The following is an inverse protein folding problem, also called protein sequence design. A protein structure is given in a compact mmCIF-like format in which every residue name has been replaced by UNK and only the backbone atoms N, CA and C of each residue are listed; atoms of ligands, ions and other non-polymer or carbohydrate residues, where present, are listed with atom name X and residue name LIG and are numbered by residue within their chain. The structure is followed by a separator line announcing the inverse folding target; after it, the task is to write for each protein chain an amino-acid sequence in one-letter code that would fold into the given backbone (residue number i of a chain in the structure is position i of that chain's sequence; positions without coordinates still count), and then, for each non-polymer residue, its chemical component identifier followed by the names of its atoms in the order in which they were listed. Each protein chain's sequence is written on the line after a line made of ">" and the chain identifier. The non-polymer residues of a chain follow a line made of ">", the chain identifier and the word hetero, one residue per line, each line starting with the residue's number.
data_IF_551314461596
#
_entry.id   IF_551314461596
#
_cell.length_a   1.000
_cell.length_b   1.000
_cell.length_c   1.000
_cell.angle_alpha   90.00
_cell.angle_beta   90.00
_cell.angle_gamma   90.00
#
_symmetry.space_group_name_H-M   'P 1'
#
loop_
_entity.id
_entity.type
_entity.pdbx_description
1 polymer ?
#
# COMPACT_ATOMS: atom_id res chain seq x y z
N UNK A 1 -13.14 28.92 20.65
CA UNK A 1 -11.27 28.47 20.02
C UNK A 1 -10.92 27.16 21.02
N UNK A 2 -10.65 25.69 20.92
CA UNK A 2 -9.92 25.20 21.44
C UNK A 2 -8.81 25.23 21.03
N UNK A 3 -7.76 25.52 21.84
CA UNK A 3 -6.00 26.04 22.28
C UNK A 3 -5.22 24.48 21.28
N UNK A 4 -4.39 25.02 20.74
CA UNK A 4 -3.54 23.19 19.70
C UNK A 4 -3.39 22.43 21.02
N UNK A 5 -3.25 23.05 21.80
CA UNK A 5 -2.25 21.95 22.86
C UNK A 5 -3.42 20.93 23.45
N UNK A 6 -4.95 21.06 23.42
CA UNK A 6 -5.98 20.87 24.14
C UNK A 6 -6.39 19.52 23.44
N UNK A 7 -6.22 19.95 22.12
CA UNK A 7 -7.09 19.29 20.74
C UNK A 7 -5.72 17.78 20.60
N UNK A 8 -4.49 18.19 20.88
CA UNK A 8 -3.44 16.96 20.98
C UNK A 8 -3.40 16.05 22.11
N UNK A 9 -3.91 16.59 22.96
CA UNK A 9 -4.16 15.93 24.14
C UNK A 9 -5.48 14.65 23.78
N UNK A 10 -6.39 15.22 22.97
CA UNK A 10 -7.43 14.70 22.90
C UNK A 10 -7.24 12.98 21.85
N UNK A 11 -6.50 13.60 21.08
CA UNK A 11 -5.87 12.20 20.03
C UNK A 11 -4.69 11.32 20.81
N UNK A 12 -3.93 11.97 21.05
CA UNK A 12 -2.61 11.30 21.85
C UNK A 12 -3.14 10.53 23.02
N UNK A 13 -2.21 8.79 23.38
CA UNK A 13 -2.48 8.43 24.04
C UNK A 13 -1.59 9.08 25.50
N UNK A 14 -1.90 9.18 27.10
CA UNK A 14 -1.21 9.44 27.89
C UNK A 14 -0.31 8.79 28.55
N UNK A 15 -0.30 7.86 27.81
CA UNK A 15 1.25 6.85 28.12
C UNK A 15 2.07 6.99 27.19
N UNK A 16 2.59 7.93 26.55
CA UNK A 16 3.18 8.43 25.46
C UNK A 16 4.85 7.67 26.06
N UNK A 17 5.26 7.90 26.92
CA UNK A 17 6.61 7.20 27.33
C UNK A 17 6.96 5.90 27.76
N UNK A 18 5.92 5.19 28.15
CA UNK A 18 6.29 4.01 27.70
C UNK A 18 5.95 2.82 27.29
N UNK A 19 5.43 3.39 25.52
CA UNK A 19 5.64 2.37 24.69
C UNK A 19 7.18 1.96 23.79
N UNK A 20 8.28 2.71 24.79
CA UNK A 20 9.54 2.60 24.27
C UNK A 20 10.12 2.89 23.34
N UNK A 21 9.81 4.18 22.71
CA UNK A 21 9.94 4.84 21.58
C UNK A 21 11.45 5.54 22.26
N UNK A 22 12.33 4.84 21.87
CA UNK A 22 13.88 6.14 21.97
C UNK A 22 13.28 7.53 21.13
N UNK A 23 14.11 8.42 22.11
CA UNK A 23 14.08 9.68 21.22
C UNK A 23 14.50 9.15 19.86
N UNK A 24 13.96 10.08 18.68
CA UNK A 24 14.43 9.38 17.85
C UNK A 24 15.67 10.32 17.39
N UNK A 25 16.41 9.51 16.15
CA UNK A 25 17.94 9.85 16.43
C UNK A 25 17.89 11.29 15.75
N UNK A 26 16.67 11.87 15.21
CA UNK A 26 17.00 13.38 15.00
C UNK A 26 16.99 14.20 16.23
N UNK A 27 16.22 13.48 17.35
CA UNK A 27 16.99 14.49 18.42
C UNK A 27 18.35 14.50 19.14
N UNK A 28 18.93 13.10 18.60
CA UNK A 28 20.44 13.63 18.97
C UNK A 28 21.40 14.57 17.97
N UNK A 29 19.98 14.91 16.42
CA UNK A 29 21.12 15.48 15.63
C UNK A 29 20.03 16.93 15.71
N UNK A 30 19.81 17.50 16.87
CA UNK A 30 19.48 18.63 16.99
C UNK A 30 20.15 19.54 17.09
N UNK A 31 21.59 19.75 16.54
CA UNK A 31 22.56 21.06 17.17
C UNK A 31 23.27 20.49 16.26
N UNK A 32 23.56 19.40 15.15
CA UNK A 32 24.50 19.83 13.94
C UNK A 32 24.31 19.88 12.62
N UNK A 33 24.63 21.23 12.20
CA UNK A 33 24.31 21.98 11.13
C UNK A 33 25.06 21.27 9.56
N UNK A 34 25.79 19.96 9.50
CA UNK A 34 26.18 19.04 8.94
C UNK A 34 25.69 18.79 8.11
N UNK A 35 26.41 18.62 7.26
CA UNK A 35 26.15 18.90 5.34
C UNK A 35 26.99 17.63 5.46
N UNK A 36 26.51 16.27 5.18
CA UNK A 36 26.91 15.14 4.25
C UNK A 36 27.38 15.43 2.70
N UNK A 37 28.77 15.82 2.20
CA UNK A 37 28.56 15.26 0.54
C UNK A 37 28.55 14.26 0.35
N UNK A 38 28.08 13.36 -0.75
CA UNK A 38 28.25 12.02 -1.24
C UNK A 38 28.24 12.64 -2.78
N UNK A 39 29.52 12.04 -3.43
CA UNK A 39 29.95 12.65 -4.73
C UNK A 39 29.44 14.03 -4.88
N UNK A 40 29.17 14.53 -5.73
CA UNK A 40 28.96 16.18 -6.26
C UNK A 40 27.82 16.66 -5.47
N UNK A 41 26.90 16.00 -4.50
CA UNK A 41 26.18 16.52 -3.90
C UNK A 41 26.06 16.59 -2.54
N UNK A 42 25.74 17.91 -1.98
CA UNK A 42 26.11 18.19 -0.84
C UNK A 42 24.37 18.55 -0.51
N UNK A 43 24.01 17.56 0.64
CA UNK A 43 22.54 17.49 1.50
C UNK A 43 22.74 17.73 2.39
N UNK A 44 21.78 18.17 3.59
CA UNK A 44 21.87 17.92 4.74
C UNK A 44 21.50 16.99 5.42
N UNK A 45 21.47 16.54 6.46
CA UNK A 45 21.27 15.65 7.41
C UNK A 45 20.01 14.88 7.69
N UNK A 46 19.51 16.18 8.18
CA UNK A 46 17.89 16.26 8.54
C UNK A 46 16.97 17.59 8.22
N UNK A 47 15.77 17.08 7.96
CA UNK A 47 15.06 18.36 7.75
C UNK A 47 14.63 19.61 8.80
N UNK A 48 14.14 20.44 8.68
CA UNK A 48 13.98 21.67 9.26
C UNK A 48 12.64 21.13 9.88
N UNK A 49 12.47 21.72 11.53
CA UNK A 49 11.50 20.67 12.60
C UNK A 49 10.11 21.98 11.89
N UNK A 50 10.11 22.81 11.51
CA UNK A 50 9.37 23.85 11.58
C UNK A 50 9.67 24.99 10.20
N UNK A 51 8.58 24.98 9.13
CA UNK A 51 8.64 25.56 8.20
C UNK A 51 8.06 26.90 8.62
N UNK A 52 8.97 28.21 7.80
CA UNK A 52 9.13 29.47 8.20
C UNK A 52 9.13 30.38 7.28
N UNK A 53 9.90 29.94 6.67
CA UNK A 53 10.35 30.65 4.93
C UNK A 53 10.04 29.35 4.05
N UNK A 54 9.95 29.98 2.77
CA UNK A 54 10.20 29.20 1.73
C UNK A 54 11.39 29.00 0.92
N UNK A 55 12.49 29.28 1.98
CA UNK A 55 13.55 28.05 1.50
C UNK A 55 13.64 27.32 2.53
N UNK A 56 12.75 27.27 3.58
CA UNK A 56 12.98 25.84 4.24
C UNK A 56 12.11 24.74 3.69
N UNK A 57 10.68 24.97 3.00
CA UNK A 57 10.75 24.06 2.20
C UNK A 57 11.42 23.64 1.06
N UNK A 58 12.11 24.47 0.41
CA UNK A 58 13.55 23.91 -0.54
C UNK A 58 14.42 22.70 0.17
N UNK A 59 14.79 23.02 1.43
CA UNK A 59 15.80 22.61 2.61
C UNK A 59 15.26 21.08 2.97
N UNK A 60 13.62 21.20 3.23
CA UNK A 60 13.10 20.00 2.89
C UNK A 60 13.26 19.00 2.23
N UNK A 61 13.10 19.07 0.77
CA UNK A 61 13.52 18.48 -0.64
C UNK A 61 15.08 17.84 -0.88
N UNK A 62 15.77 19.26 -0.09
CA UNK A 62 17.33 18.98 -0.65
C UNK A 62 18.03 18.73 0.67
N UNK A 63 17.26 17.52 0.64
CA UNK A 63 17.80 16.38 2.31
C UNK A 63 17.89 15.45 2.03
N UNK A 64 19.16 14.27 2.55
CA UNK A 64 19.48 12.76 2.58
C UNK A 64 18.36 12.21 2.76
N UNK A 65 17.42 12.39 3.45
CA UNK A 65 16.30 11.63 4.07
C UNK A 65 15.58 11.35 3.23
N UNK A 66 14.72 12.67 1.87
CA UNK A 66 14.49 12.70 1.16
C UNK A 66 14.42 11.80 -0.14
N UNK A 67 15.94 12.17 -0.12
CA UNK A 67 16.84 11.22 -1.19
C UNK A 67 16.31 9.87 -1.45
N UNK A 68 16.71 9.74 0.05
CA UNK A 68 16.41 8.37 0.54
C UNK A 68 14.61 7.85 0.18
N UNK A 69 14.21 8.73 0.74
CA UNK A 69 12.37 8.25 0.39
C UNK A 69 12.36 8.07 -1.28
N UNK A 70 12.45 9.19 -2.01
CA UNK A 70 12.67 9.24 -3.99
C UNK A 70 13.14 7.82 -3.81
N UNK A 71 14.02 7.08 -3.30
CA UNK A 71 14.92 6.02 -4.21
C UNK A 71 13.93 4.82 -3.43
N UNK A 72 13.44 4.87 -2.25
CA UNK A 72 12.42 3.92 -2.21
C UNK A 72 10.91 3.99 -2.91
N UNK A 73 10.56 4.98 -3.31
CA UNK A 73 9.54 5.22 -3.82
C UNK A 73 9.81 4.85 -5.52
N UNK A 74 10.74 4.94 -5.93
CA UNK A 74 11.26 4.40 -7.26
C UNK A 74 11.34 2.72 -7.35
N UNK A 75 11.94 2.39 -6.17
CA UNK A 75 11.86 0.94 -5.42
C UNK A 75 10.64 0.15 -5.77
N UNK A 76 9.26 1.21 -4.90
CA UNK A 76 7.85 0.77 -5.11
C UNK A 76 7.71 0.29 -6.47
N UNK A 77 7.86 0.99 -7.48
CA UNK A 77 7.23 1.96 -8.35
C UNK A 77 7.80 0.75 -9.51
N UNK A 78 9.16 0.60 -9.37
CA UNK A 78 10.07 -0.37 -10.13
C UNK A 78 9.60 -2.29 -9.82
N UNK A 79 9.19 -2.47 -8.49
CA UNK A 79 8.75 -3.47 -7.78
C UNK A 79 6.93 -3.92 -8.59
N UNK A 80 6.02 -2.66 -8.79
CA UNK A 80 4.80 -2.64 -9.33
C UNK A 80 4.83 -3.05 -10.60
N UNK A 81 5.76 -2.19 -10.97
CA UNK A 81 6.16 -2.75 -12.66
C UNK A 81 6.36 -4.22 -12.79
N UNK A 82 7.61 -4.74 -11.91
CA UNK A 82 7.89 -6.23 -11.96
C UNK A 82 6.73 -7.06 -12.09
N UNK A 83 5.48 -6.63 -10.99
CA UNK A 83 4.33 -7.47 -10.59
C UNK A 83 3.39 -7.32 -11.54
N UNK A 84 3.28 -6.38 -12.31
CA UNK A 84 2.29 -6.05 -13.48
C UNK A 84 2.73 -6.57 -15.15
N UNK A 85 3.58 -6.73 -14.95
CA UNK A 85 4.34 -7.41 -15.78
C UNK A 85 4.42 -8.36 -15.56
N UNK A 86 4.82 -9.56 -14.68
CA UNK A 86 4.37 -10.67 -14.60
C UNK A 86 2.67 -11.02 -15.22
N UNK A 87 1.76 -10.14 -14.02
CA UNK A 87 0.76 -10.68 -14.30
C UNK A 87 -0.05 -10.41 -15.50
N UNK A 88 0.81 -9.54 -16.65
CA UNK A 88 0.44 -9.56 -18.09
C UNK A 88 0.90 -11.46 -18.71
N UNK A 89 1.98 -10.96 -18.21
CA UNK A 89 2.40 -12.86 -18.78
C UNK A 89 1.58 -14.27 -18.41
N UNK A 90 0.94 -13.78 -17.09
CA UNK A 90 0.18 -14.87 -16.50
C UNK A 90 -0.64 -14.80 -17.26
N UNK A 91 -1.56 -13.50 -17.51
CA UNK A 91 -3.03 -13.36 -18.81
C UNK A 91 -2.97 -14.15 -20.46
N UNK A 92 -1.50 -13.56 -20.46
CA UNK A 92 -0.85 -14.23 -22.32
C UNK A 92 -1.56 -16.33 -21.90
N UNK A 93 -0.68 -16.47 -20.96
CA UNK A 93 -0.56 -18.26 -20.48
C UNK A 93 -1.83 -18.64 -20.28
N UNK A 94 -2.91 -17.79 -19.42
CA UNK A 94 -4.20 -17.92 -19.10
C UNK A 94 -5.10 -18.07 -20.45
N UNK A 95 -4.80 -16.83 -21.21
CA UNK A 95 -5.37 -17.22 -22.50
C UNK A 95 -5.04 -18.34 -23.75
N UNK A 96 -4.09 -18.72 -23.43
CA UNK A 96 -3.60 -19.51 -24.35
C UNK A 96 -4.32 -21.07 -23.95
N UNK A 97 -4.37 -21.31 -22.83
CA UNK A 97 -4.86 -22.47 -21.87
C UNK A 97 -6.35 -22.70 -22.58
N UNK A 98 -6.78 -24.09 -22.07
CA UNK A 98 -8.06 -24.66 -23.02
C UNK A 98 -9.22 -23.95 -22.15
N UNK A 99 -10.27 -23.69 -22.59
CA UNK A 99 -11.57 -22.93 -22.21
C UNK A 99 -11.84 -23.32 -20.70
N UNK A 100 -11.38 -25.01 -20.72
CA UNK A 100 -12.41 -25.54 -19.51
C UNK A 100 -11.58 -25.35 -18.19
N UNK A 101 -10.47 -24.49 -17.85
CA UNK A 101 -9.83 -24.24 -17.47
C UNK A 101 -10.21 -22.88 -16.59
N UNK A 102 -10.94 -21.82 -17.32
CA UNK A 102 -11.50 -20.68 -17.39
C UNK A 102 -12.33 -20.27 -16.66
N UNK A 103 -13.54 -20.99 -16.36
CA UNK A 103 -14.65 -21.76 -15.22
C UNK A 103 -13.74 -20.77 -13.68
N UNK A 104 -14.72 -20.36 -13.02
CA UNK A 104 -14.00 -19.83 -11.75
C UNK A 104 -13.98 -21.25 -10.69
N UNK A 105 -12.97 -21.18 -9.55
CA UNK A 105 -13.19 -22.56 -8.80
C UNK A 105 -14.61 -22.24 -7.76
N UNK A 106 -14.38 -23.87 -7.17
CA UNK A 106 -15.46 -23.73 -5.74
C UNK A 106 -14.54 -23.39 -4.75
N UNK A 107 -15.18 -21.98 -3.92
CA UNK A 107 -15.37 -21.91 -2.89
C UNK A 107 -15.71 -21.63 -1.63
N UNK A 108 -15.52 -22.28 -0.54
CA UNK A 108 -16.39 -22.42 0.57
C UNK A 108 -17.14 -21.41 1.26
N UNK A 109 -16.48 -20.14 0.99
CA UNK A 109 -17.30 -18.94 1.27
C UNK A 109 -18.27 -17.76 0.44
N UNK A 110 -18.02 -18.91 -1.01
CA UNK A 110 -18.73 -18.31 -2.16
C UNK A 110 -19.84 -18.97 -2.18
N UNK A 111 -19.93 -19.75 -1.67
CA UNK A 111 -21.42 -21.26 -1.32
C UNK A 111 -21.58 -20.74 -0.14
N UNK A 112 -21.14 -20.32 0.45
CA UNK A 112 -21.62 -20.45 1.77
C UNK A 112 -22.69 -19.18 1.88
N UNK A 113 -21.66 -17.77 1.40
CA UNK A 113 -22.70 -16.35 1.12
C UNK A 113 -23.08 -16.05 -0.23
N UNK A 114 -24.17 -15.14 0.12
CA UNK A 114 -24.63 -14.69 -1.02
C UNK A 114 -24.44 -13.64 -1.96
N UNK A 115 -23.77 -13.46 -3.24
CA UNK A 115 -23.03 -12.47 -3.95
C UNK A 115 -23.76 -11.18 -3.48
N UNK A 116 -22.49 -9.80 -3.67
CA UNK A 116 -22.83 -8.94 -3.46
C UNK A 116 -22.37 -7.99 -4.39
N UNK A 117 -23.61 -7.28 -5.75
CA UNK A 117 -23.06 -6.97 -7.34
C UNK A 117 -22.41 -5.69 -6.83
N UNK A 118 -22.39 -5.21 -5.81
CA UNK A 118 -21.29 -3.66 -6.08
C UNK A 118 -19.95 -4.02 -5.54
N UNK A 119 -19.16 -4.13 -6.59
CA UNK A 119 -17.56 -4.56 -6.18
C UNK A 119 -16.97 -3.08 -6.39
N UNK A 120 -17.32 -2.03 -6.37
CA UNK A 120 -16.78 -0.84 -6.19
C UNK A 120 -16.68 -0.40 -4.48
N UNK A 121 -17.50 -1.09 -4.08
CA UNK A 121 -17.18 -1.04 -2.12
C UNK A 121 -16.06 -1.29 -1.73
N UNK A 122 -15.28 -2.41 -2.53
CA UNK A 122 -13.93 -2.87 -2.04
C UNK A 122 -13.25 -1.87 -2.58
N UNK A 123 -13.26 -0.81 -3.42
CA UNK A 123 -12.24 -0.25 -3.58
C UNK A 123 -12.19 1.55 -2.95
N UNK A 124 -13.51 0.97 -2.41
CA UNK A 124 -13.87 2.83 -1.28
C UNK A 124 -13.63 2.42 0.08
N UNK A 125 -13.95 1.07 0.31
CA UNK A 125 -13.06 0.61 1.80
C UNK A 125 -11.67 0.66 1.97
N UNK A 126 -11.13 0.56 0.31
CA UNK A 126 -9.64 0.53 0.73
C UNK A 126 -9.20 1.73 0.39
N UNK A 127 -9.59 2.73 -0.47
CA UNK A 127 -9.15 3.91 -0.26
C UNK A 127 -9.17 4.48 0.83
N UNK A 128 -10.83 4.32 1.51
CA UNK A 128 -10.91 5.01 3.11
C UNK A 128 -9.76 4.58 4.11
N UNK A 129 -9.52 3.64 3.95
CA UNK A 129 -8.16 2.37 4.53
C UNK A 129 -7.00 3.54 4.99
N UNK A 130 -6.64 3.79 3.41
CA UNK A 130 -5.23 4.74 3.05
C UNK A 130 -5.83 5.79 3.53
N UNK A 131 -6.92 6.37 3.08
CA UNK A 131 -7.26 8.03 3.00
C UNK A 131 -6.54 8.21 5.01
N UNK A 132 -7.21 7.54 5.54
CA UNK A 132 -7.40 7.31 7.38
C UNK A 132 -6.23 7.14 8.00
N UNK A 133 -5.48 6.63 7.37
CA UNK A 133 -3.86 5.92 7.36
C UNK A 133 -3.22 7.66 7.76
N UNK A 134 -3.18 7.62 6.19
CA UNK A 134 -2.53 8.60 5.80
C UNK A 134 -2.53 9.89 6.96
N UNK A 135 -4.13 10.49 6.84
CA UNK A 135 -4.60 11.47 7.62
C UNK A 135 -4.10 11.40 9.03
N UNK A 136 -4.23 10.09 9.79
CA UNK A 136 -3.92 10.11 11.02
C UNK A 136 -2.15 10.06 11.33
N UNK A 137 -1.60 9.57 10.40
CA UNK A 137 -0.31 9.74 11.01
C UNK A 137 0.27 11.18 10.64
N UNK A 138 -0.58 11.89 9.27
CA UNK A 138 -0.57 13.44 9.33
C UNK A 138 -0.42 14.26 10.98
N UNK A 139 -1.48 14.04 11.39
CA UNK A 139 -1.70 14.59 12.79
C UNK A 139 -1.32 14.05 13.76
N UNK A 140 -0.95 12.69 13.43
CA UNK A 140 -0.06 12.15 15.09
C UNK A 140 1.54 12.60 15.19
N UNK A 141 2.21 13.11 13.73
CA UNK A 141 3.40 12.93 13.90
C UNK A 141 3.66 14.31 13.17
N UNK A 142 4.34 15.16 14.23
CA UNK A 142 4.62 16.93 14.03
C UNK A 142 6.06 16.70 12.99
N UNK A 143 6.79 15.54 12.95
CA UNK A 143 8.24 15.86 12.34
C UNK A 143 8.21 15.24 11.07
N UNK A 144 8.77 15.83 9.93
CA UNK A 144 8.80 15.08 9.06
C UNK A 144 9.94 13.93 8.80
N UNK A 145 10.82 14.07 9.58
CA UNK A 145 11.78 13.15 9.95
C UNK A 145 10.85 11.32 10.08
N UNK A 146 10.01 11.54 11.29
CA UNK A 146 9.28 10.46 11.66
C UNK A 146 8.16 9.63 10.67
N UNK A 147 7.51 10.56 9.46
CA UNK A 147 6.56 10.32 8.56
C UNK A 147 7.70 9.97 7.45
N UNK A 148 8.88 9.99 7.11
CA UNK A 148 9.73 9.66 6.09
C UNK A 148 10.16 8.48 6.20
N UNK A 149 10.72 8.14 7.88
CA UNK A 149 10.94 6.84 8.22
C UNK A 149 10.10 5.78 7.59
N UNK A 150 8.93 5.93 8.84
CA UNK A 150 7.54 5.30 8.52
C UNK A 150 7.41 5.00 6.91
N UNK A 151 7.44 5.79 6.04
CA UNK A 151 6.86 5.77 4.69
C UNK A 151 7.93 5.02 3.57
N UNK A 152 8.95 5.32 4.24
CA UNK A 152 10.32 3.96 3.34
C UNK A 152 10.21 3.11 4.54
N UNK A 153 10.50 2.47 5.08
CA UNK A 153 9.97 1.07 5.70
C UNK A 153 8.91 0.16 5.08
N UNK A 154 7.70 1.21 5.24
CA UNK A 154 6.38 0.59 4.00
C UNK A 154 6.40 0.40 2.71
N UNK A 155 7.36 1.51 2.21
CA UNK A 155 7.54 1.02 0.79
C UNK A 155 8.79 -0.24 0.49
N UNK A 156 9.62 -0.21 1.31
CA UNK A 156 10.30 -0.83 0.83
C UNK A 156 9.57 -2.73 1.20
N UNK A 157 8.86 -2.79 2.54
CA UNK A 157 8.22 -4.33 2.80
C UNK A 157 7.50 -4.13 1.63
N UNK A 158 6.86 -3.19 1.27
CA UNK A 158 5.43 -3.12 0.09
C UNK A 158 6.19 -3.43 -1.39
N UNK A 159 7.28 -3.15 -1.86
CA UNK A 159 7.70 -3.70 -3.29
C UNK A 159 8.26 -5.47 -2.67
N UNK A 160 8.54 -5.50 -1.47
CA UNK A 160 8.82 -7.19 -1.92
C UNK A 160 7.30 -7.96 -1.55
N UNK A 161 6.50 -7.47 -1.30
CA UNK A 161 5.01 -8.08 -1.47
C UNK A 161 5.05 -8.08 -2.80
N UNK A 162 5.11 -6.79 -3.42
CA UNK A 162 4.30 -6.72 -5.06
C UNK A 162 5.35 -7.91 -6.01
N UNK A 163 6.51 -8.26 -5.64
CA UNK A 163 7.79 -9.31 -5.74
C UNK A 163 6.93 -10.13 -5.99
N UNK A 164 6.69 -10.79 -5.03
CA UNK A 164 6.26 -12.53 -4.40
C UNK A 164 4.93 -12.46 -4.79
N UNK A 165 4.07 -11.23 -5.03
CA UNK A 165 2.46 -11.56 -6.11
C UNK A 165 3.20 -11.72 -6.92
N UNK A 166 3.45 -11.00 -8.02
CA UNK A 166 3.72 -11.45 -9.08
C UNK A 166 4.65 -12.28 -9.21
N UNK A 167 5.43 -13.35 -8.89
CA UNK A 167 5.75 -14.66 -9.11
C UNK A 167 4.65 -15.73 -8.79
N UNK A 168 3.80 -15.41 -7.99
CA UNK A 168 2.73 -16.52 -7.74
C UNK A 168 1.84 -16.52 -8.23
N UNK A 169 1.49 -15.25 -8.55
CA UNK A 169 0.57 -15.02 -10.32
C UNK A 169 1.11 -15.72 -12.04
N UNK A 170 2.31 -15.72 -11.79
CA UNK A 170 3.54 -16.23 -13.05
C UNK A 170 3.24 -17.45 -12.82
N UNK A 171 3.51 -17.98 -11.57
CA UNK A 171 3.81 -19.49 -11.37
C UNK A 171 2.35 -20.39 -11.58
N UNK A 172 1.75 -20.01 -10.71
CA UNK A 172 0.41 -20.23 -10.76
C UNK A 172 -0.65 -19.41 -10.85
N UNK A 173 -1.50 -19.87 -12.21
CA UNK A 173 -2.35 -18.56 -12.86
C UNK A 173 -3.90 -19.74 -12.52
N UNK A 174 -4.47 -18.59 -11.95
CA UNK A 174 -6.08 -19.18 -11.57
C UNK A 174 -6.99 -18.38 -12.32
N UNK A 175 -8.33 -19.01 -12.67
CA UNK A 175 -9.20 -18.48 -13.47
C UNK A 175 -9.82 -17.45 -12.20
N UNK A 176 -10.57 -15.99 -12.93
CA UNK A 176 -11.21 -15.08 -11.90
C UNK A 176 -12.67 -15.82 -11.15
N UNK A 177 -12.24 -15.96 -10.30
CA UNK A 177 -13.29 -16.11 -8.96
C UNK A 177 -14.62 -14.57 -9.45
N UNK A 178 -14.45 -13.53 -10.30
CA UNK A 178 -15.68 -12.55 -10.40
C UNK A 178 -16.46 -12.85 -12.17
N UNK A 179 -15.73 -13.38 -12.89
CA UNK A 179 -15.72 -13.57 -14.11
C UNK A 179 -16.02 -14.62 -14.85
N UNK A 180 -17.19 -15.28 -15.09
CA UNK A 180 -16.70 -16.54 -15.97
C UNK A 180 -16.53 -16.17 -17.07
N UNK A 181 -15.67 -17.01 -17.91
CA UNK A 181 -14.64 -16.77 -18.87
C UNK A 181 -14.12 -15.16 -19.18
N UNK A 182 -13.65 -14.74 -17.94
CA UNK A 182 -12.19 -13.32 -18.51
C UNK A 182 -11.64 -13.78 -19.39
N UNK A 183 -11.83 -12.26 -20.06
CA UNK A 183 -10.39 -12.41 -21.23
C UNK A 183 -9.76 -10.82 -20.94
N UNK A 184 -8.44 -11.27 -21.11
CA UNK A 184 -7.26 -10.52 -21.08
C UNK A 184 -7.70 -9.46 -21.75
N UNK A 185 -7.82 -8.15 -21.94
CA UNK A 185 -7.85 -6.70 -22.56
C UNK A 185 -7.10 -6.93 -24.20
N UNK A 186 -7.49 -6.47 -24.77
CA UNK A 186 -6.40 -6.69 -26.36
C UNK A 186 -5.38 -5.68 -26.14
N UNK A 187 -5.27 -4.78 -25.93
CA UNK A 187 -3.91 -4.26 -25.55
C UNK A 187 -2.97 -4.95 -25.10
N UNK A 188 -2.97 -6.13 -23.99
CA UNK A 188 -2.63 -6.67 -23.66
C UNK A 188 -1.69 -8.00 -24.66
N UNK A 189 -2.80 -8.40 -25.26
CA UNK A 189 -2.80 -9.14 -26.32
C UNK A 189 -1.89 -8.99 -27.63
N UNK A 190 -2.39 -7.47 -28.40
CA UNK A 190 -2.06 -7.26 -29.27
C UNK A 190 -1.36 -5.64 -29.64
N UNK A 191 -1.48 -5.56 -28.57
CA UNK A 191 -1.11 -3.74 -28.30
C UNK A 191 0.61 -3.80 -28.78
N UNK A 192 0.79 -2.81 -29.19
CA UNK A 192 2.19 -1.93 -29.02
C UNK A 192 2.86 -1.92 -27.95
N UNK A 193 4.16 -2.04 -27.90
CA UNK A 193 4.87 -2.33 -26.15
C UNK A 193 4.52 -0.90 -25.45
N UNK A 194 4.67 0.71 -26.66
CA UNK A 194 3.64 1.64 -26.01
C UNK A 194 2.71 1.50 -25.21
N UNK A 195 1.40 0.75 -25.69
CA UNK A 195 0.15 0.42 -25.43
C UNK A 195 0.05 -0.28 -24.38
N UNK A 196 1.01 -1.27 -24.31
CA UNK A 196 1.15 -2.11 -23.01
C UNK A 196 1.93 -1.43 -21.99
N UNK A 197 2.65 -0.39 -21.82
CA UNK A 197 3.09 0.29 -20.85
C UNK A 197 1.97 1.58 -20.31
N UNK A 198 1.17 1.96 -21.14
CA UNK A 198 0.55 2.79 -20.69
C UNK A 198 -0.85 1.82 -20.47
N UNK A 199 -0.93 0.81 -20.39
CA UNK A 199 -1.69 -0.26 -19.53
C UNK A 199 -1.14 -0.52 -18.43
N UNK A 200 0.01 -0.78 -18.03
CA UNK A 200 0.73 -1.36 -16.88
C UNK A 200 0.66 0.25 -16.22
N UNK A 201 0.45 1.34 -16.48
CA UNK A 201 0.14 2.33 -16.16
C UNK A 201 -1.29 2.54 -15.27
N UNK A 202 -2.40 2.18 -16.13
CA UNK A 202 -3.87 1.90 -15.42
C UNK A 202 -3.68 1.16 -14.63
N UNK A 203 -2.99 0.07 -14.89
CA UNK A 203 -3.22 -0.90 -13.80
C UNK A 203 -2.77 -0.28 -12.15
N UNK A 204 -1.45 0.08 -12.51
CA UNK A 204 -0.56 0.69 -11.41
C UNK A 204 -1.95 1.86 -10.47
N UNK A 205 -2.76 2.36 -11.57
CA UNK A 205 -3.41 3.66 -11.22
C UNK A 205 -4.85 3.12 -10.34
N UNK A 206 -4.84 1.71 -10.50
CA UNK A 206 -6.24 1.11 -10.42
C UNK A 206 -7.72 1.03 -11.47
N UNK A 207 -7.20 1.82 -12.43
CA UNK A 207 -8.39 1.68 -13.58
C UNK A 207 -8.88 1.03 -13.90
N UNK A 208 -7.74 -0.19 -14.32
CA UNK A 208 -8.30 -1.31 -14.71
C UNK A 208 -7.74 -2.51 -14.03
N UNK A 209 -8.74 -4.10 -14.76
CA UNK A 209 -7.94 -5.34 -13.67
C UNK A 209 -7.82 -6.61 -14.73
N UNK A 210 -7.03 -6.76 -14.01
CA UNK A 210 -6.03 -8.16 -15.00
C UNK A 210 -6.83 -9.36 -14.32
N UNK A 211 -7.09 -10.16 -15.48
CA UNK A 211 -7.78 -11.61 -15.23
C UNK A 211 -7.45 -12.71 -14.65
N UNK A 212 -6.11 -12.67 -14.48
CA UNK A 212 -5.67 -13.70 -13.38
C UNK A 212 -5.22 -13.70 -11.99
N UNK A 213 -5.43 -12.53 -11.57
CA UNK A 213 -5.35 -11.82 -10.41
C UNK A 213 -5.94 -12.02 -9.16
N UNK A 214 -6.15 -13.53 -8.89
CA UNK A 214 -7.02 -14.02 -8.23
C UNK A 214 -6.59 -15.14 -6.94
N UNK A 215 -4.73 -14.76 -6.87
CA UNK A 215 -3.91 -16.07 -6.03
C UNK A 215 -3.22 -15.14 -4.80
N UNK A 216 -2.75 -14.22 -4.74
CA UNK A 216 -2.88 -13.10 -3.88
C UNK A 216 -3.15 -11.55 -3.78
N UNK A 217 -4.39 -11.24 -2.76
CA UNK A 217 -5.31 -10.13 -2.76
C UNK A 217 -4.19 -8.75 -2.66
N UNK A 218 -3.87 -8.27 -3.40
CA UNK A 218 -3.71 -6.22 -3.45
C UNK A 218 -4.25 -5.49 -3.02
N UNK A 219 -5.49 -5.98 -2.86
CA UNK A 219 -6.18 -5.44 -1.78
C UNK A 219 -6.72 -5.49 -0.25
N UNK A 220 -6.90 -6.90 -0.07
CA UNK A 220 -6.10 -7.24 1.48
C UNK A 220 -5.31 -6.83 1.84
N UNK A 221 -3.92 -7.49 1.30
CA UNK A 221 -2.46 -6.74 1.70
C UNK A 221 -1.99 -5.50 1.71
N UNK A 222 -2.46 -4.34 1.08
CA UNK A 222 -2.52 -2.95 1.28
C UNK A 222 -3.38 -2.66 2.46
N UNK A 223 -4.41 -3.29 3.31
CA UNK A 223 -5.38 -2.84 4.34
C UNK A 223 -4.56 -3.25 5.77
N UNK A 224 -4.40 -4.17 5.52
CA UNK A 224 -3.82 -5.09 6.18
C UNK A 224 -2.12 -4.20 6.52
N UNK A 225 -1.57 -3.81 5.87
CA UNK A 225 -0.03 -3.13 6.12
C UNK A 225 -0.65 -1.72 6.48
N UNK A 226 -1.78 -1.60 6.40
CA UNK A 226 -2.02 0.30 6.94
C UNK A 226 -2.59 -0.25 8.08
N UNK A 227 -2.72 -1.32 8.59
CA UNK A 227 -3.66 -1.99 10.31
C UNK A 227 -2.33 -2.21 10.63
N UNK A 228 -1.03 -2.82 10.42
CA UNK A 228 0.26 -3.07 10.52
C UNK A 228 0.99 -1.81 11.15
N UNK A 229 1.43 -1.25 10.20
CA UNK A 229 2.10 0.25 10.30
C UNK A 229 1.03 1.48 11.24
N UNK A 230 -0.63 1.20 11.62
CA UNK A 230 -0.86 1.43 12.85
C UNK A 230 -0.55 1.22 14.01
N UNK A 231 -1.01 -0.75 13.94
CA UNK A 231 -0.48 -1.00 14.94
C UNK A 231 0.99 -0.60 15.56
N UNK A 232 2.06 -0.55 14.61
CA UNK A 232 3.30 -0.47 15.45
C UNK A 232 3.90 1.40 15.62
N UNK A 233 3.18 2.05 14.73
CA UNK A 233 3.64 3.41 14.90
C UNK A 233 2.62 4.10 15.49
N UNK A 234 1.32 3.69 15.73
CA UNK A 234 0.24 5.06 16.34
C UNK A 234 0.71 5.34 17.83
N UNK A 235 0.37 6.49 17.89
CA UNK A 235 -0.09 7.48 19.24
C UNK A 235 -0.83 7.49 19.89
N UNK A 236 -2.00 7.26 18.70
CA UNK A 236 -3.20 7.84 18.76
C UNK A 236 -4.01 6.61 19.98
N UNK A 237 -4.65 7.29 20.99
CA UNK A 237 -5.84 6.25 21.73
C UNK A 237 -6.39 5.17 20.92
N UNK A 238 -6.45 3.79 21.20
CA UNK A 238 -7.12 2.55 20.96
C UNK A 238 -8.31 3.01 20.18
N UNK A 239 -9.70 3.65 20.56
CA UNK A 239 -10.88 3.38 20.11
C UNK A 239 -10.18 4.08 18.20
N UNK A 240 -9.06 5.04 17.86
CA UNK A 240 -8.66 5.06 16.50
C UNK A 240 -8.47 4.26 15.74
N UNK A 241 -7.66 3.40 16.65
CA UNK A 241 -7.04 1.81 15.78
C UNK A 241 -8.43 0.72 15.45
N UNK A 242 -9.10 0.49 16.76
CA UNK A 242 -10.31 0.19 16.66
C UNK A 242 -11.43 0.68 15.10
N UNK A 243 -11.35 1.32 15.16
CA UNK A 243 -12.08 1.92 13.55
C UNK A 243 -11.50 1.65 12.40
N UNK A 244 -9.70 1.82 12.79
CA UNK A 244 -9.08 1.24 11.13
C UNK A 244 -9.83 0.00 11.06
N UNK A 245 -9.35 -0.83 12.20
CA UNK A 245 -9.61 -2.28 12.06
C UNK A 245 -10.89 -2.78 11.44
N UNK A 246 -11.54 -2.08 12.30
CA UNK A 246 -13.33 -2.14 11.71
C UNK A 246 -13.73 -2.14 10.29
N UNK A 247 -12.85 -1.02 9.82
CA UNK A 247 -13.27 -0.63 8.30
C UNK A 247 -12.19 -1.66 7.69
N UNK A 248 -11.35 -1.98 8.00
CA UNK A 248 -10.02 -2.73 7.15
C UNK A 248 -10.82 -4.47 7.05
N UNK A 249 -11.50 -5.02 8.54
CA UNK A 249 -12.38 -6.24 8.22
C UNK A 249 -13.44 -5.96 7.86
N UNK A 250 -14.27 -4.70 7.17
CA UNK A 250 -15.61 -4.66 6.36
C UNK A 250 -14.89 -4.65 5.06
N UNK A 251 -14.02 -4.18 4.52
CA UNK A 251 -13.37 -4.37 3.43
C UNK A 251 -13.19 -5.76 3.14
N UNK A 252 -12.30 -6.28 3.80
CA UNK A 252 -11.82 -8.03 3.54
C UNK A 252 -13.39 -8.76 3.36
N UNK A 253 -13.76 -8.47 4.28
CA UNK A 253 -15.39 -8.74 4.57
C UNK A 253 -16.17 -9.27 2.75
N UNK A 254 -15.83 -7.82 2.22
CA UNK A 254 -16.76 -7.32 0.96
C UNK A 254 -16.15 -7.82 0.24
N UNK A 255 -14.66 -8.15 -0.27
CA UNK A 255 -13.92 -8.73 -0.87
C UNK A 255 -14.13 -9.94 -1.26
N UNK A 256 -14.82 -10.84 -0.17
CA UNK A 256 -14.90 -12.40 -0.26
C UNK A 256 -16.62 -12.49 -0.67
N UNK A 257 -17.05 -11.32 0.02
CA UNK A 257 -18.92 -11.13 -0.70
C UNK A 257 -18.85 -10.74 -2.15
N UNK A 258 -18.28 -10.01 -2.42
CA UNK A 258 -18.51 -9.69 -3.68
C UNK A 258 -17.93 -10.50 -4.92
N UNK A 259 -16.91 -11.57 -4.64
CA UNK A 259 -16.21 -12.91 -5.16
C UNK A 259 -15.60 -12.25 -6.09
N UNK A 260 -14.75 -11.16 -5.76
CA UNK A 260 -13.62 -10.44 -6.44
C UNK A 260 -12.48 -10.69 -6.34
N UNK A 261 -12.63 -11.73 -5.23
CA UNK A 261 -11.17 -12.37 -4.95
C UNK A 261 -11.51 -13.62 -4.12
N UNK A 262 -11.22 -15.38 -4.33
CA UNK A 262 -10.70 -16.44 -3.58
C UNK A 262 -10.59 -16.28 -1.77
N UNK A 263 -11.06 -16.91 -1.01
CA UNK A 263 -11.06 -16.78 0.34
C UNK A 263 -9.67 -17.43 0.43
N UNK A 264 -9.11 -17.78 -0.09
CA UNK A 264 -7.75 -18.80 -0.14
C UNK A 264 -6.48 -17.40 -0.37
N UNK A 265 -6.58 -16.37 -1.15
CA UNK A 265 -6.37 -15.09 -1.75
C UNK A 265 -6.09 -14.38 -0.23
N UNK A 266 -7.14 -14.10 0.71
CA UNK A 266 -6.96 -13.47 1.29
C UNK A 266 -6.29 -13.97 2.48
N UNK A 267 -6.41 -15.40 3.07
CA UNK A 267 -5.65 -15.90 4.25
C UNK A 267 -4.60 -15.78 3.53
N UNK A 268 -3.88 -16.25 2.56
CA UNK A 268 -2.38 -16.13 2.04
C UNK A 268 -1.80 -14.58 2.53
N UNK A 269 -2.68 -13.33 1.96
CA UNK A 269 -2.74 -11.98 2.56
C UNK A 269 -2.70 -11.47 3.66
N UNK A 270 -3.29 -12.36 4.14
CA UNK A 270 -3.22 -12.24 5.86
C UNK A 270 -2.24 -12.69 6.48
N UNK A 271 -1.55 -13.95 6.50
CA UNK A 271 -0.60 -15.05 7.06
C UNK A 271 0.67 -14.41 6.57
N UNK A 272 0.87 -13.58 5.45
CA UNK A 272 2.36 -13.08 4.95
C UNK A 272 2.63 -11.91 5.45
N UNK A 273 1.66 -11.11 6.03
CA UNK A 273 1.78 -9.37 6.41
C UNK A 273 2.49 -9.69 7.98
#
# INVERSE_FOLDING_TARGET
>A
MLHPKRLLKLFLADNLHDIGAKKSPAYVAISAPEKQTIGFISLRLAPPVKIRRLQDVRDVFLNHEFLRLLMLVAWLVLCGFIETFMAQLSDMRYHAGPAISKHPLRDLLHDAFPLVADTQIVNYLLTTTIVYTIAGFAIQSPDWTTRFMILRRWAFIMGFIYVFRGITLLVTTLPSSLIDECRPPEIELTGTVGQRFGFIMSVIGGTALTCTDNIFSGHTSMMMSCCMIWRVHSRLRRPFGWVLYSVATAGILMILFTRFHYSIDVVLAICKV
#
